data_IF_981151597415
#
_entry.id   IF_981151597415
#
_cell.length_a   1.000
_cell.length_b   1.000
_cell.length_c   1.000
_cell.angle_alpha   90.00
_cell.angle_beta   90.00
_cell.angle_gamma   90.00
#
_symmetry.space_group_name_H-M   'P 1'
#
loop_
_entity.id
_entity.type
_entity.pdbx_description
1 polymer ?
#
# COMPACT_ATOMS: atom_id res chain seq x y z
N UNK A 1 -14.62 17.31 16.61
CA UNK A 1 -13.45 17.54 15.74
C UNK A 1 -13.69 17.06 14.30
N UNK A 2 -13.34 17.59 13.15
CA UNK A 2 -13.76 17.81 12.02
C UNK A 2 -13.51 16.24 11.58
N UNK A 3 -14.08 15.76 10.25
CA UNK A 3 -13.25 14.46 10.09
C UNK A 3 -11.71 14.68 8.88
N UNK A 4 -11.92 15.50 8.50
CA UNK A 4 -10.85 16.39 7.26
C UNK A 4 -9.34 16.58 8.37
N UNK A 5 -9.82 16.92 9.73
CA UNK A 5 -8.94 17.42 10.54
C UNK A 5 -8.22 15.61 11.22
N UNK A 6 -9.08 14.89 11.48
CA UNK A 6 -8.50 13.76 11.90
C UNK A 6 -7.62 12.76 11.10
N UNK A 7 -8.01 12.95 9.85
CA UNK A 7 -6.82 12.55 8.72
C UNK A 7 -6.13 13.63 8.21
N UNK A 8 -5.61 14.49 8.46
CA UNK A 8 -4.92 15.42 8.72
C UNK A 8 -3.48 15.24 9.43
N UNK A 9 -4.28 14.82 10.79
CA UNK A 9 -3.34 14.23 12.01
C UNK A 9 -2.69 13.24 11.77
N UNK A 10 -3.27 12.41 10.79
CA UNK A 10 -2.67 11.17 10.11
C UNK A 10 -1.28 11.44 9.69
N UNK A 11 -1.50 11.87 8.13
CA UNK A 11 -0.77 12.77 7.20
C UNK A 11 0.61 13.50 8.08
N UNK A 12 0.37 14.30 8.71
CA UNK A 12 1.39 15.47 9.66
C UNK A 12 2.44 13.71 10.30
N UNK A 13 1.75 13.10 10.98
CA UNK A 13 2.40 12.00 11.73
C UNK A 13 3.71 11.44 10.83
N UNK A 14 2.95 10.73 9.63
CA UNK A 14 3.69 10.02 8.73
C UNK A 14 4.83 10.41 7.68
N UNK A 15 4.27 11.96 7.68
CA UNK A 15 5.29 12.71 7.26
C UNK A 15 6.51 13.28 8.14
N UNK A 16 6.36 13.15 9.60
CA UNK A 16 7.47 13.68 10.53
C UNK A 16 8.46 12.21 11.02
N UNK A 17 7.23 11.14 11.02
CA UNK A 17 8.24 9.93 10.97
C UNK A 17 9.34 9.90 9.93
N UNK A 18 9.01 9.54 8.58
CA UNK A 18 9.38 9.37 7.60
C UNK A 18 10.83 10.37 7.25
N UNK A 19 10.54 11.92 7.55
CA UNK A 19 11.39 12.92 7.81
C UNK A 19 12.54 12.33 8.65
N UNK A 20 12.13 11.68 10.20
CA UNK A 20 12.77 11.31 11.06
C UNK A 20 13.81 9.94 10.95
N UNK A 21 13.00 9.24 10.09
CA UNK A 21 13.91 7.69 9.33
C UNK A 21 14.62 8.23 8.41
N UNK A 22 14.87 8.77 7.12
CA UNK A 22 15.44 9.40 6.50
C UNK A 22 16.73 9.82 7.25
N UNK A 23 16.75 11.23 8.23
CA UNK A 23 17.80 11.51 8.77
C UNK A 23 18.75 10.44 9.70
N UNK A 24 17.88 9.94 10.21
CA UNK A 24 18.41 8.88 11.46
C UNK A 24 19.29 7.91 10.16
N UNK A 25 18.90 7.29 9.25
CA UNK A 25 19.20 6.57 8.08
C UNK A 25 20.61 7.09 7.62
N UNK A 26 20.60 8.22 7.65
CA UNK A 26 22.02 9.46 6.71
C UNK A 26 23.09 9.45 7.85
N UNK A 27 22.55 9.82 8.91
CA UNK A 27 23.59 9.17 9.96
C UNK A 27 24.40 7.83 10.29
N UNK A 28 23.51 6.87 10.60
CA UNK A 28 23.72 5.57 10.46
C UNK A 28 24.75 5.29 9.28
N UNK A 29 25.02 5.47 7.95
CA UNK A 29 25.43 5.63 6.73
C UNK A 29 26.77 6.11 7.51
N UNK A 30 26.66 6.69 7.66
CA UNK A 30 28.29 7.72 8.23
C UNK A 30 29.20 5.94 9.07
N UNK A 31 28.76 5.26 9.57
CA UNK A 31 29.16 4.46 10.18
C UNK A 31 29.68 3.08 9.68
N UNK A 32 28.63 2.63 8.38
CA UNK A 32 28.64 1.51 7.72
C UNK A 32 29.89 1.26 7.21
N UNK A 33 30.55 -0.22 7.33
CA UNK A 33 31.67 -1.03 6.86
C UNK A 33 31.04 -0.77 5.06
N UNK A 34 32.12 0.09 4.26
CA UNK A 34 31.44 0.40 2.89
C UNK A 34 32.70 -0.83 1.83
N UNK A 35 33.18 -1.75 2.35
CA UNK A 35 34.09 -2.85 1.86
C UNK A 35 33.62 -3.05 0.50
N UNK A 36 32.29 -3.67 0.25
CA UNK A 36 31.71 -3.28 -0.95
C UNK A 36 31.78 -2.99 -1.77
N UNK A 37 32.06 -1.35 -1.57
CA UNK A 37 32.73 -0.41 -3.03
C UNK A 37 33.53 -0.98 -3.68
N UNK A 38 34.45 -1.77 -3.78
CA UNK A 38 35.25 -2.34 -4.62
C UNK A 38 34.82 -3.22 -5.73
N UNK A 39 33.40 -3.56 -5.35
CA UNK A 39 32.39 -4.16 -6.65
C UNK A 39 31.98 -2.79 -7.10
N UNK A 40 31.27 -1.61 -6.83
CA UNK A 40 30.78 -0.73 -7.31
C UNK A 40 32.08 -0.07 -8.08
N UNK A 41 33.51 0.23 -8.17
CA UNK A 41 34.56 0.67 -8.32
C UNK A 41 34.88 -0.08 -9.25
N UNK A 42 34.76 -1.36 -9.58
CA UNK A 42 34.96 -2.63 -10.89
C UNK A 42 33.78 -2.49 -11.34
N UNK A 43 32.58 -2.16 -11.35
CA UNK A 43 31.72 -1.45 -12.42
C UNK A 43 31.49 -0.18 -12.85
N UNK A 44 32.86 0.74 -12.41
CA UNK A 44 32.99 2.19 -13.05
C UNK A 44 31.97 3.19 -12.18
N UNK A 45 31.73 3.15 -10.56
CA UNK A 45 31.50 4.06 -9.90
C UNK A 45 32.45 4.04 -9.03
N UNK A 46 32.80 5.53 -8.78
CA UNK A 46 33.09 5.89 -7.70
C UNK A 46 32.86 5.76 -6.33
N UNK A 47 33.22 5.54 -5.00
CA UNK A 47 33.01 5.66 -3.69
C UNK A 47 31.92 6.46 -3.23
N UNK A 48 32.29 7.99 -3.76
CA UNK A 48 31.29 8.76 -3.98
C UNK A 48 29.92 8.83 -4.45
N UNK A 49 29.83 8.32 -5.71
CA UNK A 49 28.52 7.90 -6.34
C UNK A 49 27.68 7.11 -5.72
N UNK A 50 28.85 5.71 -5.18
CA UNK A 50 28.17 4.36 -4.42
C UNK A 50 27.53 4.85 -2.78
N UNK A 51 28.21 5.82 -2.63
CA UNK A 51 26.91 6.48 -1.06
C UNK A 51 26.09 7.04 -1.68
N UNK A 52 26.18 7.60 -2.88
CA UNK A 52 25.28 8.49 -3.25
C UNK A 52 23.70 7.32 -3.77
N UNK A 53 23.97 6.65 -4.45
CA UNK A 53 23.05 5.43 -4.92
C UNK A 53 22.42 4.51 -3.80
N UNK A 54 23.24 4.40 -2.75
CA UNK A 54 23.03 3.41 -1.45
C UNK A 54 22.14 4.28 -0.31
N UNK A 55 22.21 5.40 -0.18
CA UNK A 55 21.21 6.47 0.60
C UNK A 55 20.04 6.85 -0.77
N UNK A 56 20.06 6.98 -2.09
CA UNK A 56 18.78 7.08 -2.40
C UNK A 56 18.24 5.87 -2.66
N UNK A 57 18.77 4.89 -2.74
CA UNK A 57 18.12 3.34 -2.84
C UNK A 57 17.27 3.16 -1.01
N UNK A 58 17.96 3.68 -0.07
CA UNK A 58 17.26 3.34 1.00
C UNK A 58 16.15 4.47 1.29
N UNK A 59 16.10 5.98 0.97
CA UNK A 59 15.27 6.93 0.55
C UNK A 59 13.86 6.21 -0.46
N UNK A 60 14.03 5.72 -0.93
CA UNK A 60 13.22 4.82 -2.50
C UNK A 60 12.90 4.09 -1.55
N UNK A 61 12.94 3.57 -0.95
CA UNK A 61 12.25 1.97 0.27
C UNK A 61 11.99 2.55 0.81
N UNK A 62 11.78 3.68 2.08
CA UNK A 62 11.35 4.20 2.84
C UNK A 62 10.27 5.02 2.17
N UNK A 63 10.48 6.08 1.45
CA UNK A 63 9.46 6.51 0.84
C UNK A 63 8.45 5.59 0.16
N UNK A 64 8.34 4.62 -0.68
CA UNK A 64 7.13 3.68 -1.14
C UNK A 64 6.79 3.02 0.22
N UNK A 65 7.59 2.25 1.22
CA UNK A 65 7.03 1.96 2.49
C UNK A 65 5.54 2.60 3.02
N UNK A 66 6.49 3.96 3.26
CA UNK A 66 5.51 5.14 4.22
C UNK A 66 4.42 5.42 3.40
N UNK A 67 3.99 5.66 2.04
CA UNK A 67 2.94 5.45 0.76
C UNK A 67 1.99 4.91 1.45
N UNK A 68 2.70 3.64 0.93
CA UNK A 68 1.56 2.58 1.12
C UNK A 68 0.83 2.03 2.73
N UNK A 69 1.78 2.61 3.41
CA UNK A 69 1.34 2.54 5.07
C UNK A 69 -0.13 3.64 5.07
N UNK A 70 0.87 4.81 4.59
CA UNK A 70 -0.07 6.07 4.52
C UNK A 70 -1.63 5.78 4.13
N UNK A 71 -1.70 5.51 2.91
CA UNK A 71 -2.69 5.01 2.13
C UNK A 71 -3.81 4.10 2.87
N UNK A 72 -3.13 3.26 3.03
CA UNK A 72 -3.74 2.25 3.86
C UNK A 72 -4.81 2.29 5.17
N UNK A 73 -3.85 3.30 6.11
CA UNK A 73 -4.48 4.11 7.03
C UNK A 73 -5.70 4.84 7.12
N UNK A 74 -5.15 5.67 6.01
CA UNK A 74 -6.48 6.24 5.72
C UNK A 74 -7.58 6.32 5.39
N UNK A 75 -7.45 5.03 3.87
CA UNK A 75 -8.56 4.59 3.57
C UNK A 75 -9.39 4.05 5.26
N UNK A 76 -8.90 2.77 5.42
CA UNK A 76 -9.30 2.74 6.84
C UNK A 76 -9.84 3.52 7.70
N UNK A 77 -9.28 4.85 7.64
CA UNK A 77 -9.74 5.88 8.37
C UNK A 77 -11.16 6.22 8.22
N UNK A 78 -11.36 6.51 6.91
CA UNK A 78 -12.53 7.06 5.96
C UNK A 78 -13.42 5.92 6.25
N UNK A 79 -13.18 4.79 6.30
CA UNK A 79 -14.41 3.66 6.45
C UNK A 79 -14.68 3.68 8.04
N UNK A 80 -14.28 3.93 8.55
CA UNK A 80 -14.20 3.59 10.46
C UNK A 80 -15.17 4.87 10.47
N UNK A 81 -14.53 6.16 9.69
CA UNK A 81 -15.69 7.59 9.92
C UNK A 81 -16.95 7.35 9.49
N UNK A 82 -17.15 6.41 8.76
CA UNK A 82 -18.44 6.42 7.86
C UNK A 82 -19.26 4.99 8.55
N UNK A 83 -18.79 4.31 8.63
CA UNK A 83 -19.39 2.86 8.82
C UNK A 83 -18.81 2.46 10.60
N UNK A 84 -19.73 2.77 10.96
CA UNK A 84 -19.55 2.38 12.81
C UNK A 84 -18.63 0.68 13.15
N UNK A 85 -18.97 -0.21 12.07
CA UNK A 85 -19.07 -1.72 12.16
C UNK A 85 -17.33 -1.54 11.52
N UNK A 86 -17.04 -0.99 11.23
CA UNK A 86 -15.81 -0.95 10.35
C UNK A 86 -14.96 -1.56 11.31
N UNK A 87 -14.10 -2.96 11.25
CA UNK A 87 -12.86 -3.22 11.74
C UNK A 87 -11.74 -3.34 11.02
N UNK A 88 -10.39 -3.16 11.28
CA UNK A 88 -9.27 -2.73 10.52
C UNK A 88 -8.24 -4.46 11.00
N UNK A 89 -7.52 -4.75 10.47
CA UNK A 89 -7.03 -6.00 10.86
C UNK A 89 -7.44 -7.08 11.00
N UNK A 90 -8.22 -7.74 10.37
CA UNK A 90 -9.02 -8.58 10.37
C UNK A 90 -8.41 -10.21 10.09
N UNK A 91 -8.16 -11.45 10.48
CA UNK A 91 -7.46 -12.53 11.11
C UNK A 91 -8.57 -13.43 10.28
N UNK A 92 -8.52 -14.15 9.20
CA UNK A 92 -9.14 -15.31 9.45
C UNK A 92 -8.24 -16.20 8.80
N UNK A 93 -9.13 -17.61 9.83
CA UNK A 93 -8.38 -19.09 9.31
C UNK A 93 -7.71 -19.25 7.79
N UNK A 94 -6.61 -19.40 7.18
CA UNK A 94 -6.62 -20.23 5.95
C UNK A 94 -6.85 -21.52 5.71
N UNK A 95 -7.95 -21.87 5.19
CA UNK A 95 -8.77 -23.21 4.86
C UNK A 95 -8.00 -23.71 3.55
N UNK A 96 -7.36 -23.56 2.56
CA UNK A 96 -6.52 -23.97 1.75
C UNK A 96 -5.21 -24.77 1.95
N UNK A 97 -4.52 -23.95 2.93
CA UNK A 97 -2.85 -24.63 3.24
C UNK A 97 -2.69 -24.21 4.23
N UNK A 98 -1.29 -24.92 4.86
CA UNK A 98 -0.77 -24.26 6.01
C UNK A 98 -0.09 -22.72 6.43
N UNK A 99 -0.08 -22.64 5.12
CA UNK A 99 1.06 -21.31 4.92
C UNK A 99 0.45 -20.13 4.41
N UNK A 100 0.31 -18.49 4.62
CA UNK A 100 -0.05 -18.36 6.15
C UNK A 100 -0.81 -19.07 6.91
N UNK A 101 -1.09 -19.26 8.50
CA UNK A 101 -2.23 -19.61 8.96
C UNK A 101 -3.09 -18.74 9.15
N UNK A 102 -3.03 -17.53 8.96
CA UNK A 102 -3.94 -16.78 8.60
C UNK A 102 -4.35 -15.60 7.25
N UNK A 103 -5.06 -15.33 6.56
CA UNK A 103 -4.86 -14.48 5.76
C UNK A 103 -5.88 -13.17 6.47
N UNK A 104 -4.90 -12.17 6.51
CA UNK A 104 -5.33 -10.35 7.02
C UNK A 104 -6.33 -10.07 6.14
N UNK A 105 -7.33 -8.97 6.20
CA UNK A 105 -8.05 -8.33 6.00
C UNK A 105 -7.90 -7.02 5.82
N UNK A 106 -7.50 -5.93 5.37
CA UNK A 106 -7.11 -4.33 5.89
C UNK A 106 -8.27 -3.73 6.63
N UNK A 107 -9.51 -4.37 5.89
CA UNK A 107 -10.91 -3.27 6.35
C UNK A 107 -11.88 -4.23 6.27
N UNK A 108 -12.65 -4.53 7.18
CA UNK A 108 -13.77 -5.05 6.53
C UNK A 108 -15.14 -4.56 7.48
N UNK A 109 -15.69 -3.85 6.28
CA UNK A 109 -17.45 -3.35 6.78
C UNK A 109 -18.59 -4.17 6.59
N UNK A 110 -19.17 -4.95 7.09
CA UNK A 110 -20.38 -5.36 7.09
C UNK A 110 -19.72 -7.10 6.45
N UNK A 111 -20.18 -7.45 4.74
CA UNK A 111 -19.36 -8.36 4.31
C UNK A 111 -18.40 -7.96 3.61
N UNK A 112 -18.32 -6.76 3.14
CA UNK A 112 -17.05 -5.68 2.24
C UNK A 112 -15.95 -5.96 3.04
N UNK A 113 -14.91 -7.06 2.55
CA UNK A 113 -13.26 -7.56 2.78
C UNK A 113 -12.64 -6.86 1.74
N UNK A 114 -11.91 -5.34 2.76
CA UNK A 114 -10.96 -4.42 1.38
C UNK A 114 -9.70 -5.18 1.99
N UNK A 115 -8.92 -5.38 0.66
CA UNK A 115 -7.96 -5.04 0.50
C UNK A 115 -7.18 -3.76 -0.40
N UNK A 116 -6.51 -2.88 0.74
CA UNK A 116 -5.59 -1.70 0.21
C UNK A 116 -4.50 -1.14 -0.28
N UNK A 117 -4.21 -1.15 -1.51
CA UNK A 117 -3.08 -0.49 -2.05
C UNK A 117 -2.98 0.62 -2.51
N UNK A 118 -1.65 1.54 -2.32
CA UNK A 118 -1.72 2.91 -3.29
C UNK A 118 -1.14 2.38 -4.69
N UNK A 119 -0.33 1.35 -5.05
CA UNK A 119 -0.01 1.18 -6.23
C UNK A 119 0.46 -0.59 -5.62
N UNK A 120 0.15 -1.32 -7.17
CA UNK A 120 0.78 -2.67 -7.43
C UNK A 120 1.80 -2.40 -8.66
N UNK A 121 3.04 -2.53 -8.33
CA UNK A 121 3.88 -2.42 -9.47
C UNK A 121 4.36 -3.98 -9.66
N UNK A 122 3.74 -4.72 -9.06
CA UNK A 122 3.98 -6.41 -9.24
C UNK A 122 4.17 -6.66 -10.53
N UNK A 123 5.77 -7.43 -11.23
CA UNK A 123 5.64 -8.16 -12.83
C UNK A 123 5.67 -9.57 -12.32
N UNK A 124 5.94 -9.75 -11.70
CA UNK A 124 5.32 -11.52 -11.41
C UNK A 124 4.19 -12.42 -10.72
N UNK A 125 4.50 -13.57 -11.40
CA UNK A 125 3.45 -14.27 -11.35
C UNK A 125 3.13 -14.54 -9.71
N UNK A 126 3.70 -14.73 -9.10
CA UNK A 126 4.19 -15.40 -7.65
C UNK A 126 2.50 -14.76 -6.94
N UNK A 127 3.03 -13.08 -6.99
CA UNK A 127 1.84 -12.41 -6.55
C UNK A 127 0.74 -12.97 -7.06
N UNK A 128 0.50 -12.81 -8.02
CA UNK A 128 -0.89 -13.45 -8.62
C UNK A 128 -1.62 -14.57 -8.14
N UNK A 129 -0.65 -16.01 -7.25
CA UNK A 129 -0.96 -17.00 -7.19
C UNK A 129 -1.59 -16.95 -5.73
N UNK A 130 -0.64 -15.58 -4.80
CA UNK A 130 -1.24 -15.25 -3.58
C UNK A 130 -2.60 -14.82 -3.36
N UNK A 131 -2.93 -14.08 -4.90
CA UNK A 131 -3.90 -13.08 -4.15
C UNK A 131 -4.70 -14.27 -4.29
N UNK A 132 -4.70 -14.92 -5.46
CA UNK A 132 -5.71 -15.86 -5.90
C UNK A 132 -6.42 -16.90 -4.57
N UNK A 133 -5.41 -16.95 -4.15
CA UNK A 133 -5.88 -18.00 -2.76
C UNK A 133 -5.93 -16.87 -2.02
N UNK A 134 -6.10 -16.21 -1.67
CA UNK A 134 -6.22 -15.05 -0.39
C UNK A 134 -7.73 -14.70 -0.74
N UNK A 135 -7.73 -14.20 -1.70
CA UNK A 135 -9.22 -14.02 -2.42
C UNK A 135 -10.20 -15.27 -2.06
N UNK A 136 -9.75 -16.34 -2.32
CA UNK A 136 -10.34 -17.57 -2.37
C UNK A 136 -11.14 -17.54 -0.91
N UNK A 137 -10.00 -17.84 0.00
CA UNK A 137 -9.84 -17.77 1.12
C UNK A 137 -11.29 -17.03 2.40
N UNK A 138 -10.80 -15.68 1.78
CA UNK A 138 -12.15 -14.62 1.89
C UNK A 138 -13.38 -15.10 1.37
N UNK A 139 -13.72 -15.48 0.21
CA UNK A 139 -15.15 -15.91 -0.35
C UNK A 139 -15.60 -17.14 0.52
N UNK A 140 -14.52 -18.04 0.48
CA UNK A 140 -15.31 -19.20 1.67
C UNK A 140 -15.63 -18.92 2.68
N UNK A 141 -15.10 -17.88 3.39
CA UNK A 141 -15.55 -17.23 5.15
C UNK A 141 -16.80 -16.26 4.41
N UNK A 142 -17.39 -16.05 3.48
CA UNK A 142 -18.48 -15.84 3.20
C UNK A 142 -18.77 -13.86 3.04
N UNK A 143 -17.30 -13.71 2.93
CA UNK A 143 -17.21 -11.86 2.60
C UNK A 143 -17.07 -12.00 1.37
N UNK A 144 -17.26 -10.98 0.88
CA UNK A 144 -17.54 -9.81 -0.60
C UNK A 144 -15.96 -9.32 -0.22
N UNK A 145 -14.70 -10.05 -1.44
CA UNK A 145 -13.50 -9.72 -1.77
C UNK A 145 -13.88 -8.21 -2.40
N UNK A 146 -13.05 -7.12 -1.87
CA UNK A 146 -13.04 -6.30 -2.94
C UNK A 146 -11.19 -5.20 -2.60
N UNK A 147 -10.71 -5.32 -3.88
CA UNK A 147 -9.59 -4.09 -3.79
C UNK A 147 -9.71 -3.24 -4.42
N UNK A 148 -8.87 -1.94 -3.60
CA UNK A 148 -8.82 -0.73 -4.13
C UNK A 148 -7.26 -0.56 -4.21
N UNK A 149 -7.05 -0.10 -5.36
CA UNK A 149 -6.16 0.73 -5.80
C UNK A 149 -5.64 1.56 -6.13
N UNK A 150 -5.43 2.89 -5.46
CA UNK A 150 -5.53 4.54 -5.98
C UNK A 150 -4.67 4.70 -6.96
N UNK A 151 -3.97 4.30 -6.93
CA UNK A 151 -2.86 4.59 -8.24
C UNK A 151 -2.14 3.49 -9.61
N UNK A 152 -2.83 3.95 -10.78
CA UNK A 152 -2.54 2.68 -11.55
C UNK A 152 -0.72 2.37 -11.90
N UNK A 153 -0.39 1.23 -12.33
CA UNK A 153 1.08 0.95 -12.48
C UNK A 153 1.51 1.71 -13.89
N UNK A 154 2.87 1.91 -14.41
CA UNK A 154 2.76 2.57 -15.45
C UNK A 154 3.79 1.63 -16.68
N UNK A 155 4.11 0.31 -15.91
CA UNK A 155 4.28 -0.63 -16.57
C UNK A 155 3.67 -1.66 -17.24
N UNK A 156 3.83 -1.60 -18.80
CA UNK A 156 2.87 -2.48 -19.24
C UNK A 156 2.39 -3.80 -18.76
N UNK A 157 3.73 -4.94 -17.74
CA UNK A 157 3.86 -6.05 -17.76
C UNK A 157 2.98 -5.75 -16.13
N UNK A 158 2.63 -4.72 -15.39
CA UNK A 158 2.54 -4.88 -14.57
C UNK A 158 0.76 -4.47 -14.75
N UNK A 159 0.39 -3.61 -15.84
CA UNK A 159 -0.69 -3.52 -16.68
C UNK A 159 -1.48 -4.53 -16.81
N UNK A 160 -1.00 -5.85 -17.39
CA UNK A 160 -1.26 -6.90 -17.84
C UNK A 160 -1.43 -7.93 -16.73
N UNK A 161 -0.91 -7.61 -15.61
CA UNK A 161 -1.48 -8.27 -14.07
C UNK A 161 -2.27 -8.07 -13.35
N UNK A 162 -2.54 -6.37 -13.46
CA UNK A 162 -3.58 -5.73 -12.68
C UNK A 162 -5.32 -6.11 -13.88
N UNK A 163 -4.89 -6.34 -14.59
CA UNK A 163 -6.11 -6.42 -15.76
C UNK A 163 -6.79 -8.06 -15.40
N UNK A 164 -5.78 -8.99 -14.92
CA UNK A 164 -5.76 -10.21 -14.64
C UNK A 164 -6.29 -10.47 -12.90
N UNK A 165 -5.70 -9.46 -12.02
CA UNK A 165 -6.34 -9.63 -10.84
C UNK A 165 -7.80 -9.07 -10.93
N UNK A 166 -8.35 -7.71 -11.88
CA UNK A 166 -9.34 -7.60 -12.25
C UNK A 166 -10.37 -9.24 -12.10
N UNK A 167 -10.13 -9.65 -12.88
CA UNK A 167 -10.81 -10.65 -13.98
C UNK A 167 -11.14 -11.70 -12.84
N UNK A 168 -9.77 -12.21 -12.24
CA UNK A 168 -9.86 -12.67 -11.05
C UNK A 168 -11.24 -12.44 -9.54
N UNK A 169 -11.15 -11.17 -9.20
CA UNK A 169 -11.85 -10.43 -8.40
C UNK A 169 -13.47 -10.89 -8.72
N UNK A 170 -13.79 -10.62 -9.94
CA UNK A 170 -15.38 -10.79 -10.41
C UNK A 170 -15.64 -12.09 -10.66
N UNK A 171 -14.57 -12.94 -10.89
CA UNK A 171 -14.72 -14.57 -11.16
C UNK A 171 -15.43 -14.94 -10.37
N UNK A 172 -14.91 -14.66 -8.67
CA UNK A 172 -14.99 -15.38 -7.46
C UNK A 172 -16.60 -14.45 -6.82
N UNK A 173 -17.05 -13.30 -7.73
CA UNK A 173 -18.06 -12.46 -6.94
C UNK A 173 -17.61 -11.50 -5.77
N UNK A 174 -15.96 -11.02 -6.63
CA UNK A 174 -15.82 -9.65 -5.54
C UNK A 174 -15.69 -8.51 -6.78
N UNK A 175 -14.80 -7.52 -5.68
CA UNK A 175 -14.56 -6.25 -6.81
C UNK A 175 -13.72 -6.20 -7.32
N UNK A 176 -13.39 -5.00 -7.73
CA UNK A 176 -12.27 -4.54 -7.91
C UNK A 176 -11.94 -2.66 -8.65
N UNK A 177 -11.57 -1.84 -7.97
CA UNK A 177 -11.37 -0.55 -8.53
C UNK A 177 -9.94 -0.13 -8.18
N UNK A 178 -9.68 0.34 -9.16
CA UNK A 178 -8.35 1.02 -8.99
C UNK A 178 -8.40 2.74 -10.16
N UNK A 179 -7.17 3.19 -9.49
CA UNK A 179 -7.24 4.80 -10.08
C UNK A 179 -8.18 5.72 -9.89
N UNK A 180 -8.90 6.37 -10.76
CA UNK A 180 -10.14 7.12 -10.45
C UNK A 180 -11.33 6.62 -10.09
N UNK A 181 -11.26 5.13 -10.39
CA UNK A 181 -12.49 4.14 -9.28
C UNK A 181 -12.07 3.88 -8.67
N UNK A 182 -11.08 4.16 -7.66
CA UNK A 182 -10.55 3.98 -6.31
C UNK A 182 -10.96 5.06 -5.44
N UNK A 183 -10.92 6.40 -6.08
CA UNK A 183 -10.97 6.98 -5.49
C UNK A 183 -12.68 7.96 -5.42
N UNK A 184 -13.34 6.99 -6.02
CA UNK A 184 -14.50 7.74 -6.98
C UNK A 184 -15.59 6.82 -5.53
N UNK A 185 -15.08 5.52 -5.68
CA UNK A 185 -15.57 4.52 -4.74
C UNK A 185 -15.46 4.39 -3.20
N UNK A 186 -14.39 4.86 -2.87
CA UNK A 186 -14.15 5.65 -1.52
C UNK A 186 -14.98 6.48 -0.92
N UNK A 187 -14.71 7.98 -1.60
CA UNK A 187 -15.84 8.96 -1.83
C UNK A 187 -16.94 8.51 -1.66
N UNK A 188 -17.43 7.61 -2.34
CA UNK A 188 -19.19 7.59 -2.44
C UNK A 188 -19.59 6.36 -1.69
N UNK A 189 -18.54 5.69 -1.04
CA UNK A 189 -19.13 4.62 0.24
C UNK A 189 -18.50 5.77 1.36
N UNK A 190 -18.12 6.58 1.67
CA UNK A 190 -17.84 7.56 3.06
C UNK A 190 -18.20 8.49 3.39
N UNK A 191 -18.41 9.36 2.13
CA UNK A 191 -18.70 10.75 1.85
C UNK A 191 -17.69 11.79 2.12
N UNK A 192 -15.92 11.21 1.96
CA UNK A 192 -14.96 11.57 2.46
C UNK A 192 -14.33 11.91 0.75
N UNK A 193 -14.06 13.08 0.52
CA UNK A 193 -12.91 13.32 -0.49
C UNK A 193 -11.40 13.27 0.01
N UNK A 194 -10.76 12.21 -0.04
CA UNK A 194 -9.32 11.65 0.37
C UNK A 194 -8.88 12.24 -0.50
N UNK A 195 -8.88 12.02 -1.91
CA UNK A 195 -7.83 12.31 -3.16
C UNK A 195 -7.90 14.34 -3.04
N UNK A 196 -9.23 15.07 -2.69
CA UNK A 196 -8.93 16.64 -2.07
C UNK A 196 -7.90 16.77 -1.01
N UNK A 197 -8.25 15.91 0.07
CA UNK A 197 -6.91 16.45 1.51
C UNK A 197 -6.04 16.05 0.71
N UNK A 198 -5.48 15.12 0.19
CA UNK A 198 -4.47 14.53 0.26
C UNK A 198 -3.93 16.21 -1.14
N UNK A 199 -4.43 16.18 -1.60
CA UNK A 199 -3.98 17.64 -2.92
C UNK A 199 -3.89 18.81 -2.18
N UNK A 200 -4.54 19.30 -1.21
CA UNK A 200 -5.45 20.41 -0.42
C UNK A 200 -3.58 20.58 0.81
N UNK A 201 -2.71 18.91 0.86
CA UNK A 201 -1.50 19.43 1.75
C UNK A 201 -0.27 19.65 0.99
N UNK A 202 -0.30 19.60 0.09
CA UNK A 202 0.74 19.50 -1.10
C UNK A 202 1.10 21.25 -1.07
N UNK A 203 -0.36 21.92 -1.22
CA UNK A 203 -0.25 23.40 -1.15
C UNK A 203 0.57 24.00 -0.42
N UNK A 204 1.00 23.51 0.91
CA UNK A 204 1.81 24.38 1.81
C UNK A 204 3.02 23.61 2.07
N UNK A 205 3.45 23.19 1.11
CA UNK A 205 5.46 22.84 1.00
C UNK A 205 6.09 23.80 0.22
#
# INVERSE_FOLDING_TARGET
MDREEKLRKIIIKYREELQKKIRDRKEEMKSDNNEHYILYNALGFSDEKGYQIDYQQNVGRFLYKYAGSLIEDLAIRCFKLAHPDAREKVKIPNTIDQSPKNVEIDCLVGKRAYEIKWKDATTDGDHIKKEHKRVKVISEAGYIPIRIMFFEPNREQAIRIQAKLRELYQEIGGEYYSGEDAWEYLKNDTGIDLKRILERMDANI
#
